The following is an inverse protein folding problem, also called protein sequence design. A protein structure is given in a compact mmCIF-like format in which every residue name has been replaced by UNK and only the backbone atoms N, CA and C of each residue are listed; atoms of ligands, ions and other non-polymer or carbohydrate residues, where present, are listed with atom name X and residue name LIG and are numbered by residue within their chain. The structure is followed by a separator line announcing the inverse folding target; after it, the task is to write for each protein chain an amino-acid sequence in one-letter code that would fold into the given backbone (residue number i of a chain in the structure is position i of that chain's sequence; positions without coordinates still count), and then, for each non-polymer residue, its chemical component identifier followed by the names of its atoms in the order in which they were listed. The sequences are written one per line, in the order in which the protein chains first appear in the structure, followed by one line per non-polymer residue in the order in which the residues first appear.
data_IF_385344035594
#
_entry.id   IF_385344035594
#
_cell.length_a   1.000
_cell.length_b   1.000
_cell.length_c   1.000
_cell.angle_alpha   90.00
_cell.angle_beta   90.00
_cell.angle_gamma   90.00
#
_symmetry.space_group_name_H-M   'P 1'
#
loop_
_entity.id
_entity.type
_entity.pdbx_description
1 polymer ?
#
# COMPACT_ATOMS: atom_id res chain seq x y z
N UNK A 1 -8.14 -1.50 5.29
CA UNK A 1 -7.64 -0.21 4.08
C UNK A 1 -9.11 0.09 3.34
N UNK A 2 -9.02 -0.36 1.71
CA UNK A 2 -10.04 -0.55 0.64
C UNK A 2 -11.28 -0.70 1.68
N UNK A 3 -11.73 -1.99 1.86
CA UNK A 3 -12.87 -2.80 2.72
C UNK A 3 -13.43 -2.00 3.37
N UNK A 4 -12.30 -1.38 4.26
CA UNK A 4 -13.30 0.10 5.82
C UNK A 4 -13.79 1.00 4.95
N UNK A 5 -12.74 1.74 4.17
CA UNK A 5 -13.42 2.73 3.64
C UNK A 5 -14.48 2.71 2.10
N UNK A 6 -14.85 1.39 2.14
CA UNK A 6 -15.89 0.72 1.15
C UNK A 6 -16.98 0.28 2.03
N UNK A 7 -17.13 0.04 3.33
CA UNK A 7 -17.92 -0.08 4.73
C UNK A 7 -18.54 1.58 5.35
N UNK A 8 -17.78 2.26 5.02
CA UNK A 8 -18.06 3.80 4.99
C UNK A 8 -18.89 4.43 4.50
N UNK A 9 -18.49 4.27 3.31
CA UNK A 9 -19.46 4.47 2.07
C UNK A 9 -20.95 3.82 1.83
N UNK A 10 -20.72 2.84 1.90
CA UNK A 10 -22.15 2.26 2.10
C UNK A 10 -23.05 2.66 3.30
N UNK A 11 -22.74 2.94 4.58
CA UNK A 11 -22.85 2.82 5.32
C UNK A 11 -23.36 4.46 5.48
N UNK A 12 -22.85 5.09 5.61
CA UNK A 12 -22.42 6.76 5.90
C UNK A 12 -23.10 7.36 4.44
N UNK A 13 -22.39 7.01 3.59
CA UNK A 13 -22.50 7.90 1.86
C UNK A 13 -21.25 8.68 1.94
N UNK A 14 -20.12 8.36 2.54
CA UNK A 14 -18.91 9.31 2.98
C UNK A 14 -17.58 8.53 3.87
N UNK A 15 -16.67 9.05 3.55
CA UNK A 15 -15.62 8.32 4.13
C UNK A 15 -15.08 9.31 5.52
N UNK A 16 -15.25 8.54 7.00
CA UNK A 16 -14.84 9.38 7.83
C UNK A 16 -13.38 9.30 8.38
N UNK A 17 -13.10 10.96 8.35
CA UNK A 17 -11.97 10.93 8.28
C UNK A 17 -11.41 11.66 9.90
N UNK A 18 -10.59 11.25 10.78
CA UNK A 18 -10.72 11.78 12.03
C UNK A 18 -9.01 12.26 12.29
N UNK A 19 -8.42 11.47 11.95
CA UNK A 19 -6.86 12.04 11.82
C UNK A 19 -7.05 13.20 11.37
N UNK A 20 -6.23 14.69 12.15
CA UNK A 20 -5.73 16.05 11.50
C UNK A 20 -4.40 15.76 11.76
N UNK A 21 -3.35 15.93 11.23
CA UNK A 21 -1.89 16.28 11.53
C UNK A 21 -1.30 17.25 10.86
N UNK A 22 -0.74 18.46 11.74
CA UNK A 22 -0.82 19.54 11.39
C UNK A 22 0.79 20.03 11.98
N UNK A 23 1.33 20.91 11.66
CA UNK A 23 2.44 21.92 11.78
C UNK A 23 2.64 23.63 11.58
N UNK A 24 2.31 23.96 12.37
CA UNK A 24 1.60 25.15 12.60
C UNK A 24 0.47 25.41 12.00
N UNK A 25 0.46 26.55 10.54
CA UNK A 25 -0.82 26.59 9.95
C UNK A 25 -0.85 25.24 8.45
N UNK A 26 0.26 24.78 8.58
CA UNK A 26 0.23 23.25 7.30
C UNK A 26 -0.55 22.30 8.03
N UNK A 27 -1.26 22.09 7.44
CA UNK A 27 -2.31 20.66 7.62
C UNK A 27 -1.76 20.19 6.64
N UNK A 28 -1.59 18.92 6.77
CA UNK A 28 -2.12 17.92 6.44
C UNK A 28 -3.46 16.97 6.19
N UNK A 29 -3.60 16.88 4.50
CA UNK A 29 -4.91 15.99 4.57
C UNK A 29 -5.39 15.00 5.27
N UNK A 30 -6.71 15.47 6.05
CA UNK A 30 -7.30 14.15 7.27
C UNK A 30 -7.21 13.17 6.48
N UNK A 31 -7.33 12.00 7.35
CA UNK A 31 -7.56 10.76 7.11
C UNK A 31 -8.06 9.39 8.16
N UNK A 32 -7.72 8.49 7.71
CA UNK A 32 -8.07 7.44 9.06
C UNK A 32 -7.28 6.42 8.85
N UNK A 33 -7.47 5.15 9.61
CA UNK A 33 -6.79 3.98 10.15
C UNK A 33 -6.91 3.44 8.14
N UNK A 34 -8.21 3.07 8.21
CA UNK A 34 -8.25 2.35 6.53
C UNK A 34 -6.96 2.89 5.65
N UNK A 35 -6.55 4.37 5.21
CA UNK A 35 -5.70 4.78 4.84
C UNK A 35 -4.48 4.91 4.93
N UNK A 36 -4.21 4.77 6.22
CA UNK A 36 -3.15 4.34 6.81
C UNK A 36 -2.68 3.08 6.37
N UNK A 37 -3.52 2.41 6.30
CA UNK A 37 -3.17 0.18 6.03
C UNK A 37 -3.20 0.23 4.63
N UNK A 38 -3.46 1.45 4.08
CA UNK A 38 -3.73 1.04 2.33
C UNK A 38 -1.77 1.64 1.85
N UNK A 39 -1.14 3.14 2.91
CA UNK A 39 -0.30 3.68 2.48
C UNK A 39 0.96 2.66 3.27
N UNK A 40 0.62 1.92 4.32
CA UNK A 40 1.98 1.16 4.95
C UNK A 40 1.81 -0.13 3.62
N UNK A 41 1.07 -0.72 3.15
CA UNK A 41 0.52 -1.95 2.33
C UNK A 41 1.62 -1.19 1.06
N UNK A 42 1.09 -0.45 0.43
CA UNK A 42 2.19 -0.14 -0.86
C UNK A 42 3.42 0.39 -0.40
N UNK A 43 3.66 0.85 0.66
CA UNK A 43 5.02 0.71 1.27
C UNK A 43 5.82 -0.47 1.10
N UNK A 44 5.16 -1.25 1.75
CA UNK A 44 5.55 -2.40 1.70
C UNK A 44 5.74 -3.26 -0.02
N UNK A 45 4.67 -2.75 -0.39
CA UNK A 45 5.00 -3.56 -2.14
C UNK A 45 5.77 -2.58 -2.80
N UNK A 46 6.43 -1.97 -2.49
CA UNK A 46 7.46 -0.92 -3.02
C UNK A 46 8.53 -1.80 -2.65
N UNK A 47 8.80 -1.84 -1.26
CA UNK A 47 10.19 -2.77 -0.71
C UNK A 47 10.12 -3.85 -1.31
N UNK A 48 8.72 -4.52 -1.36
CA UNK A 48 9.18 -5.89 -2.05
C UNK A 48 9.62 -6.24 -3.75
N UNK A 49 8.97 -5.13 -4.39
CA UNK A 49 9.48 -5.23 -6.09
C UNK A 49 11.14 -4.41 -5.90
N UNK A 50 11.72 -3.67 -4.98
CA UNK A 50 12.93 -2.72 -5.06
C UNK A 50 13.88 -4.02 -4.60
N UNK A 51 13.48 -5.11 -4.01
CA UNK A 51 14.44 -5.83 -3.27
C UNK A 51 14.16 -7.63 -3.90
N UNK A 52 12.90 -7.75 -4.56
CA UNK A 52 12.90 -8.93 -5.74
C UNK A 52 14.26 -9.10 -6.40
N UNK A 53 14.69 -10.24 -6.11
CA UNK A 53 15.50 -10.80 -7.48
C UNK A 53 14.83 -11.40 -8.34
N UNK A 54 14.77 -11.19 -9.52
CA UNK A 54 14.23 -11.78 -10.89
C UNK A 54 14.92 -13.05 -10.86
N UNK A 55 14.72 -14.46 -10.84
CA UNK A 55 15.24 -15.62 -11.17
C UNK A 55 15.46 -15.44 -12.39
N UNK A 56 16.29 -15.50 -13.01
CA UNK A 56 16.60 -15.28 -14.61
C UNK A 56 16.32 -17.36 -14.87
N UNK A 57 15.14 -17.61 -15.86
CA UNK A 57 15.18 -18.77 -15.81
C UNK A 57 16.48 -18.95 -16.54
N UNK A 58 17.02 -20.53 -16.36
CA UNK A 58 18.17 -21.01 -17.10
C UNK A 58 17.48 -21.08 -18.50
N UNK A 59 18.39 -20.45 -19.59
CA UNK A 59 17.88 -21.49 -20.75
C UNK A 59 17.96 -22.56 -21.14
N UNK A 60 17.31 -24.05 -21.60
CA UNK A 60 17.37 -24.93 -21.90
C UNK A 60 19.16 -25.54 -22.50
N UNK A 61 19.81 -24.48 -22.82
CA UNK A 61 21.09 -25.21 -22.93
C UNK A 61 21.77 -24.03 -22.00
N UNK A 62 21.37 -23.83 -20.86
CA UNK A 62 22.47 -23.52 -19.46
C UNK A 62 22.16 -24.12 -17.97
N UNK A 63 21.41 -25.15 -18.74
CA UNK A 63 21.34 -26.92 -17.31
C UNK A 63 22.63 -27.10 -17.39
N UNK A 64 22.87 -27.79 -16.62
CA UNK A 64 24.30 -28.44 -16.45
C UNK A 64 23.67 -30.07 -17.01
N UNK A 65 24.80 -30.16 -17.19
CA UNK A 65 24.41 -31.91 -18.47
C UNK A 65 24.57 -32.60 -17.16
N UNK A 66 23.41 -33.50 -17.17
CA UNK A 66 23.45 -35.03 -15.92
C UNK A 66 24.53 -35.72 -16.11
#
# INVERSE_FOLDING_TARGET
GAIGNLIDRLQYGEVIDFLDVYVDSYHWPAFNVADSAISVGVVFLIIHFAFEKKDVPLLPHELPKA
#
